data_IF_488974400157
#
_entry.id   IF_488974400157
#
_cell.length_a   1.000
_cell.length_b   1.000
_cell.length_c   1.000
_cell.angle_alpha   90.00
_cell.angle_beta   90.00
_cell.angle_gamma   90.00
#
_symmetry.space_group_name_H-M   'P 1'
#
loop_
_entity.id
_entity.type
_entity.pdbx_description
1 polymer ?
#
# COMPACT_ATOMS: atom_id res chain seq x y z
N UNK A 1 -4.49 -10.16 56.93
CA UNK A 1 -4.15 -9.39 56.09
C UNK A 1 -3.86 -9.97 54.98
N UNK A 2 -4.01 -11.36 54.66
CA UNK A 2 -3.64 -12.17 53.46
C UNK A 2 -5.35 -11.91 52.23
N UNK A 3 -6.08 -12.19 52.95
CA UNK A 3 -7.33 -12.00 52.04
C UNK A 3 -7.38 -10.72 51.29
N UNK A 4 -6.93 -9.85 50.78
CA UNK A 4 -6.77 -8.37 49.91
C UNK A 4 -5.75 -8.97 48.79
N UNK A 5 -4.72 -9.65 48.85
CA UNK A 5 -3.81 -10.33 47.82
C UNK A 5 -4.29 -10.67 46.63
N UNK A 6 -5.08 -11.68 47.19
CA UNK A 6 -5.47 -12.77 46.28
C UNK A 6 -6.87 -11.95 45.32
N UNK A 7 -7.35 -10.84 45.58
CA UNK A 7 -8.37 -10.59 44.72
C UNK A 7 -7.96 -9.32 43.53
N UNK A 8 -6.46 -9.33 43.50
CA UNK A 8 -5.52 -8.73 42.60
C UNK A 8 -4.64 -9.08 41.83
N UNK A 9 -4.61 -10.75 42.09
CA UNK A 9 -3.95 -11.22 40.93
C UNK A 9 -4.63 -11.63 39.94
N UNK A 10 -6.08 -12.05 39.88
CA UNK A 10 -6.61 -12.26 38.34
C UNK A 10 -6.52 -11.14 37.53
N UNK A 11 -6.84 -9.64 37.83
CA UNK A 11 -6.59 -8.70 37.01
C UNK A 11 -5.23 -8.03 36.71
N UNK A 12 -4.16 -8.68 37.48
CA UNK A 12 -2.76 -8.35 37.02
C UNK A 12 -3.00 -9.53 36.01
N UNK A 13 -3.03 -10.68 35.72
CA UNK A 13 -2.71 -11.36 34.98
C UNK A 13 -3.53 -11.19 33.43
N UNK A 14 -4.85 -10.44 33.90
CA UNK A 14 -6.04 -9.92 32.89
C UNK A 14 -5.15 -9.07 31.99
N UNK A 15 -4.45 -8.25 32.20
CA UNK A 15 -3.44 -7.05 31.67
C UNK A 15 -2.47 -7.70 31.07
N UNK A 16 -1.81 -9.06 31.01
CA UNK A 16 -1.14 -9.42 30.02
C UNK A 16 -1.45 -10.33 28.91
N UNK A 17 -2.69 -10.27 28.69
CA UNK A 17 -3.39 -10.31 27.58
C UNK A 17 -3.65 -9.73 26.69
N UNK A 18 -3.53 -8.35 27.11
CA UNK A 18 -3.88 -7.42 26.33
C UNK A 18 -2.68 -6.82 25.37
N UNK A 19 -1.90 -7.48 25.37
CA UNK A 19 -0.75 -7.64 24.34
C UNK A 19 -1.45 -7.84 23.08
N UNK A 20 -2.07 -6.63 22.30
CA UNK A 20 -2.65 -7.02 21.10
C UNK A 20 -1.85 -7.52 20.01
N UNK A 21 -2.02 -8.24 19.78
CA UNK A 21 -1.34 -8.52 18.03
C UNK A 21 -1.01 -6.87 17.26
N UNK A 22 0.14 -6.56 17.48
CA UNK A 22 0.37 -5.08 16.53
C UNK A 22 0.61 -5.33 15.49
N UNK A 23 0.14 -5.11 14.61
CA UNK A 23 0.08 -5.04 12.92
C UNK A 23 1.05 -4.06 12.62
N UNK A 24 1.80 -4.97 12.25
CA UNK A 24 3.49 -4.65 11.34
C UNK A 24 3.09 -4.32 10.34
N UNK A 25 3.06 -3.38 9.65
CA UNK A 25 3.00 -3.47 7.61
C UNK A 25 4.09 -4.01 7.43
N UNK A 26 3.82 -4.96 6.53
CA UNK A 26 4.62 -5.59 5.42
C UNK A 26 5.66 -5.18 5.11
N UNK A 27 6.40 -3.83 5.54
CA UNK A 27 7.04 -2.94 4.21
C UNK A 27 8.21 -1.89 6.10
N UNK A 28 7.71 -2.39 6.64
CA UNK A 28 8.37 -1.58 7.96
C UNK A 28 9.38 -2.21 8.58
N UNK A 29 10.52 -2.45 8.24
CA UNK A 29 11.60 -3.09 8.68
C UNK A 29 11.96 -4.53 8.46
N UNK A 30 11.65 -4.59 6.63
CA UNK A 30 12.84 -5.20 5.82
C UNK A 30 13.78 -4.49 5.36
N UNK A 31 14.95 -5.13 5.84
CA UNK A 31 16.45 -4.67 5.39
C UNK A 31 16.27 -5.05 4.06
N UNK A 32 16.23 -3.85 2.85
CA UNK A 32 16.67 -4.48 1.34
C UNK A 32 17.82 -4.25 1.38
N UNK A 33 18.73 -4.89 0.56
CA UNK A 33 19.89 -4.46 -0.26
C UNK A 33 20.11 -3.76 -0.69
N UNK A 34 19.02 -2.91 -1.52
CA UNK A 34 18.77 -2.01 -2.23
C UNK A 34 17.98 -0.59 -1.88
N UNK A 35 17.90 0.10 -2.78
CA UNK A 35 17.39 1.69 -3.09
C UNK A 35 16.79 1.60 -3.80
N UNK A 36 15.41 2.52 -4.33
CA UNK A 36 14.58 2.99 -5.47
C UNK A 36 14.42 4.40 -5.22
N UNK A 37 14.91 4.75 -6.63
CA UNK A 37 14.13 6.82 -6.49
C UNK A 37 13.51 6.81 -7.67
N UNK A 38 12.44 7.62 -7.60
CA UNK A 38 11.30 7.86 -8.42
C UNK A 38 12.37 9.05 -9.52
N UNK A 39 12.77 8.67 -10.67
CA UNK A 39 13.02 9.84 -11.57
C UNK A 39 12.52 10.67 -12.93
N UNK A 40 11.05 10.22 -12.83
CA UNK A 40 10.15 10.85 -13.31
C UNK A 40 8.74 10.03 -12.98
N UNK A 41 7.47 11.17 -13.08
CA UNK A 41 6.18 10.66 -12.80
C UNK A 41 5.34 11.50 -13.68
N UNK A 42 4.29 10.99 -14.11
CA UNK A 42 3.22 11.25 -14.57
C UNK A 42 1.74 10.92 -14.63
N UNK A 43 0.41 11.58 -14.76
CA UNK A 43 -0.66 10.86 -14.79
C UNK A 43 -1.13 11.65 -13.33
N UNK A 44 -2.03 10.47 -12.11
CA UNK A 44 -2.00 10.69 -11.00
C UNK A 44 -1.04 10.94 -10.03
N UNK A 45 -1.38 12.64 -9.66
CA UNK A 45 0.04 13.14 -8.45
C UNK A 45 -0.10 12.89 -7.26
N UNK A 46 -1.11 12.39 -6.95
CA UNK A 46 -1.85 12.45 -5.65
C UNK A 46 -1.24 10.82 -5.69
N UNK A 47 -1.28 9.67 -6.30
CA UNK A 47 -1.10 8.01 -6.19
C UNK A 47 0.28 7.61 -6.57
N UNK A 48 1.16 8.62 -7.26
CA UNK A 48 2.51 8.91 -7.93
C UNK A 48 3.49 9.62 -6.64
N UNK A 49 2.82 10.24 -6.16
CA UNK A 49 3.46 10.46 -4.78
C UNK A 49 3.74 9.86 -3.57
N UNK A 50 2.00 9.57 -2.91
CA UNK A 50 2.12 8.20 -1.84
C UNK A 50 3.01 6.76 -2.48
N UNK A 51 3.04 6.64 -3.71
CA UNK A 51 3.99 5.42 -4.04
C UNK A 51 5.48 5.90 -3.95
N UNK A 52 5.58 6.66 -4.22
CA UNK A 52 7.15 7.38 -4.24
C UNK A 52 7.83 7.78 -2.43
N UNK A 53 6.87 8.14 -1.92
CA UNK A 53 7.01 8.35 -0.24
C UNK A 53 6.98 6.81 -0.21
N UNK A 54 7.03 5.90 -0.18
CA UNK A 54 6.85 4.42 0.19
C UNK A 54 7.91 3.91 -0.23
N UNK A 55 8.58 4.09 -1.60
CA UNK A 55 9.38 3.51 -2.16
C UNK A 55 11.06 4.72 -1.52
N UNK A 56 10.81 5.81 -1.15
CA UNK A 56 11.92 6.61 -0.88
C UNK A 56 12.47 6.22 0.64
N UNK A 57 11.09 5.26 1.46
CA UNK A 57 11.71 4.56 2.78
C UNK A 57 12.58 3.32 2.69
N UNK A 58 12.91 2.69 1.54
CA UNK A 58 13.74 1.85 1.17
C UNK A 58 15.25 2.64 1.24
N UNK A 59 16.21 2.05 2.13
CA UNK A 59 17.04 2.56 2.64
C UNK A 59 18.33 1.41 2.35
N UNK A 60 18.21 0.68 1.53
CA UNK A 60 19.49 -0.20 0.98
C UNK A 60 20.19 0.42 0.17
N UNK A 61 22.05 0.18 0.94
CA UNK A 61 23.11 0.52 -0.16
C UNK A 61 23.78 -0.04 -0.84
N UNK A 62 23.23 -1.38 -1.23
CA UNK A 62 24.32 -1.97 -2.30
C UNK A 62 23.82 -1.66 -3.48
N UNK A 63 22.85 -1.43 -3.82
CA UNK A 63 22.06 -1.30 -5.24
C UNK A 63 20.63 0.20 -5.40
N UNK A 64 20.71 0.70 -6.58
CA UNK A 64 20.18 1.71 -6.46
C UNK A 64 19.26 1.78 -8.10
N UNK A 65 18.54 1.36 -7.74
CA UNK A 65 17.14 1.42 -8.77
C UNK A 65 16.71 2.86 -9.28
N UNK A 66 16.80 3.35 -10.72
CA UNK A 66 15.66 4.37 -10.88
C UNK A 66 14.41 3.44 -11.53
N UNK A 67 13.09 4.67 -11.09
CA UNK A 67 11.26 4.07 -11.36
C UNK A 67 11.71 5.11 -12.14
N UNK A 68 10.43 5.21 -13.70
CA UNK A 68 9.93 6.00 -14.06
C UNK A 68 8.67 5.32 -13.36
N UNK A 69 7.37 6.48 -13.26
CA UNK A 69 5.72 6.35 -12.97
C UNK A 69 5.07 6.51 -14.16
N UNK A 70 3.93 6.08 -14.67
CA UNK A 70 3.03 6.43 -15.01
C UNK A 70 1.85 6.01 -14.72
N UNK A 71 0.41 6.40 -13.61
CA UNK A 71 -0.35 6.30 -13.47
C UNK A 71 -2.00 7.10 -13.71
N UNK A 72 -2.89 6.38 -13.55
CA UNK A 72 -4.25 6.59 -13.59
C UNK A 72 -5.05 5.94 -12.71
N UNK A 73 -6.18 6.65 -12.33
CA UNK A 73 -7.33 6.31 -11.31
C UNK A 73 -8.17 6.93 -11.94
N UNK A 74 -9.32 5.83 -11.78
CA UNK A 74 -10.76 5.94 -11.90
C UNK A 74 -11.49 5.35 -11.27
N UNK A 75 -12.86 6.37 -11.48
CA UNK A 75 -14.03 5.37 -10.30
C UNK A 75 -14.80 5.46 -11.41
N UNK A 76 -15.52 4.03 -11.44
CA UNK A 76 -16.65 3.12 -11.82
C UNK A 76 -18.05 3.38 -11.22
N UNK A 77 -19.27 3.34 -11.94
CA UNK A 77 -20.70 2.88 -11.33
C UNK A 77 -20.39 1.33 -11.61
N UNK A 78 -20.53 0.48 -11.20
CA UNK A 78 -20.95 -0.93 -10.84
C UNK A 78 -22.38 -1.60 -10.82
N UNK A 79 -22.92 -0.50 -10.14
CA UNK A 79 -24.43 -0.88 -9.87
C UNK A 79 -25.25 0.14 -9.61
N UNK A 80 -26.54 0.70 -9.86
CA UNK A 80 -27.55 1.68 -9.56
C UNK A 80 -28.76 1.03 -9.08
N UNK A 81 -29.48 1.41 -8.18
CA UNK A 81 -30.72 1.16 -7.58
C UNK A 81 -32.31 1.24 -9.07
N UNK A 82 -33.43 1.18 -8.53
CA UNK A 82 -34.47 1.09 -9.39
C UNK A 82 -34.74 2.88 -9.60
N UNK A 83 -33.96 3.72 -8.80
CA UNK A 83 -34.13 5.44 -9.09
C UNK A 83 -33.40 5.67 -10.02
N UNK A 84 -31.71 4.61 -10.48
CA UNK A 84 -30.76 4.93 -11.03
C UNK A 84 -29.76 5.89 -10.13
N UNK A 85 -29.99 5.72 -8.90
CA UNK A 85 -28.25 6.39 -7.95
C UNK A 85 -27.57 4.82 -7.66
N UNK A 86 -26.33 5.28 -7.91
CA UNK A 86 -25.66 4.28 -7.77
C UNK A 86 -25.43 3.96 -6.47
N UNK A 87 -25.43 2.64 -6.67
CA UNK A 87 -25.17 1.33 -5.41
C UNK A 87 -24.05 1.09 -4.50
N UNK A 88 -23.37 0.58 -6.19
CA UNK A 88 -21.69 -0.02 -6.06
C UNK A 88 -20.74 1.12 -6.60
N UNK A 89 -19.63 1.01 -6.43
CA UNK A 89 -18.79 1.94 -6.76
C UNK A 89 -17.28 1.12 -6.84
N UNK A 90 -16.39 1.56 -8.11
CA UNK A 90 -15.29 0.65 -7.90
C UNK A 90 -14.09 1.99 -8.14
N UNK A 91 -12.78 2.02 -7.67
CA UNK A 91 -11.69 2.42 -7.72
C UNK A 91 -10.68 1.51 -8.70
N UNK A 92 -10.63 1.63 -9.30
CA UNK A 92 -9.14 1.60 -10.24
C UNK A 92 -7.87 2.18 -10.51
N UNK A 93 -7.01 1.94 -10.39
CA UNK A 93 -5.36 2.25 -10.46
C UNK A 93 -5.12 1.40 -11.16
N UNK A 94 -4.36 2.09 -12.15
CA UNK A 94 -3.65 1.10 -13.30
C UNK A 94 -2.18 2.21 -13.44
N UNK A 95 -1.11 1.29 -13.10
CA UNK A 95 0.19 1.68 -12.57
C UNK A 95 1.14 1.06 -13.64
N UNK A 96 1.85 2.14 -14.97
CA UNK A 96 2.98 1.69 -15.72
C UNK A 96 4.04 2.20 -15.20
N UNK A 97 5.20 1.02 -15.06
CA UNK A 97 6.61 1.24 -14.41
C UNK A 97 7.65 1.07 -15.69
N UNK A 98 8.94 1.69 -15.11
CA UNK A 98 10.15 1.40 -15.69
C UNK A 98 10.81 1.66 -15.25
N UNK A 99 11.74 -0.04 -14.56
CA UNK A 99 13.16 0.11 -13.55
C UNK A 99 14.49 0.10 -14.44
N UNK A 100 15.26 1.44 -14.11
CA UNK A 100 16.42 1.31 -14.46
C UNK A 100 17.33 1.40 -13.82
N UNK A 101 18.72 0.91 -14.50
CA UNK A 101 19.94 1.10 -13.73
C UNK A 101 21.22 1.58 -15.03
N UNK A 102 21.91 2.63 -14.58
CA UNK A 102 22.84 2.88 -15.38
C UNK A 102 22.48 3.45 -16.73
N UNK A 103 21.45 3.51 -16.94
CA UNK A 103 20.36 4.02 -18.46
C UNK A 103 20.32 2.42 -18.94
N UNK A 104 20.39 1.44 -18.15
CA UNK A 104 19.40 0.28 -19.03
C UNK A 104 18.18 -0.03 -18.71
N UNK A 105 17.16 0.08 -19.42
CA UNK A 105 16.55 -0.82 -18.91
C UNK A 105 16.36 -2.74 -18.38
N UNK A 106 15.96 -2.59 -17.12
CA UNK A 106 15.86 -3.62 -16.47
C UNK A 106 14.46 -4.30 -16.55
N UNK A 107 13.42 -3.81 -16.31
CA UNK A 107 12.23 -4.46 -16.81
C UNK A 107 11.28 -3.21 -17.12
N UNK A 108 9.87 -3.66 -17.56
CA UNK A 108 8.84 -2.81 -17.68
C UNK A 108 7.23 -3.27 -17.54
N UNK A 109 6.32 -3.04 -16.61
CA UNK A 109 5.06 -4.05 -16.63
C UNK A 109 4.41 -2.41 -16.23
N UNK A 110 2.78 -3.27 -16.69
CA UNK A 110 1.72 -2.69 -16.14
C UNK A 110 1.00 -3.01 -14.87
N UNK A 111 0.51 -2.60 -14.34
CA UNK A 111 -0.49 -3.22 -13.12
C UNK A 111 -1.61 -2.45 -12.95
N UNK A 112 -2.41 -3.23 -12.92
CA UNK A 112 -3.87 -2.83 -12.46
C UNK A 112 -4.35 -3.30 -10.95
N UNK A 113 -4.72 -2.01 -10.08
CA UNK A 113 -5.82 -2.65 -8.71
C UNK A 113 -6.97 -2.13 -8.63
N UNK A 114 -7.49 -3.24 -7.87
CA UNK A 114 -9.11 -2.06 -8.25
C UNK A 114 -9.68 -3.05 -6.95
N UNK A 115 -10.48 -2.09 -6.02
CA UNK A 115 -11.43 -2.65 -4.90
C UNK A 115 -12.90 -1.43 -5.40
N UNK A 116 -13.78 -2.42 -5.16
CA UNK A 116 -15.75 -2.23 -5.29
C UNK A 116 -15.90 -1.86 -3.50
N UNK A 117 -16.55 -0.94 -3.35
CA UNK A 117 -17.13 -0.04 -2.54
C UNK A 117 -18.71 0.16 -2.63
N UNK A 118 -19.52 0.46 -1.52
CA UNK A 118 -20.93 0.61 -1.56
C UNK A 118 -21.44 1.81 -1.20
N UNK A 119 -21.99 2.64 -1.96
CA UNK A 119 -21.98 4.27 -1.75
C UNK A 119 -23.19 4.22 -0.97
N UNK A 120 -22.85 4.72 0.27
CA UNK A 120 -23.75 5.07 1.41
C UNK A 120 -23.89 6.18 1.12
N UNK A 121 -24.80 7.28 2.10
CA UNK A 121 -25.53 8.06 2.39
C UNK A 121 -24.51 9.33 3.31
N UNK A 122 -23.94 8.45 3.82
CA UNK A 122 -22.95 9.49 4.78
C UNK A 122 -21.83 9.84 3.98
N UNK A 123 -21.63 11.00 3.32
CA UNK A 123 -20.85 11.58 2.53
C UNK A 123 -18.99 11.29 3.22
N UNK A 124 -18.63 11.43 5.02
CA UNK A 124 -17.52 11.67 5.48
C UNK A 124 -17.29 10.13 5.78
N UNK A 125 -18.15 9.36 5.78
CA UNK A 125 -17.74 7.78 6.09
C UNK A 125 -17.51 7.52 4.59
N UNK A 126 -17.90 7.91 3.54
CA UNK A 126 -17.47 7.27 1.91
C UNK A 126 -16.40 7.50 1.70
N UNK A 127 -15.78 8.72 2.10
CA UNK A 127 -14.84 9.68 1.80
C UNK A 127 -13.57 8.83 2.26
N UNK A 128 -13.54 8.45 3.67
CA UNK A 128 -12.43 8.05 4.42
C UNK A 128 -12.49 6.46 4.41
N UNK A 129 -14.15 5.69 3.92
CA UNK A 129 -13.68 4.63 3.29
C UNK A 129 -12.69 4.55 1.97
N UNK A 130 -13.38 5.52 0.85
CA UNK A 130 -12.47 5.60 -0.56
C UNK A 130 -10.96 5.65 0.02
N UNK A 131 -10.37 6.58 0.84
CA UNK A 131 -9.10 6.97 1.22
C UNK A 131 -8.47 5.24 1.73
N UNK A 132 -9.29 4.70 2.43
CA UNK A 132 -8.31 3.40 3.18
C UNK A 132 -8.50 2.62 1.81
N UNK A 133 -9.24 2.34 0.88
CA UNK A 133 -9.08 1.55 -0.06
C UNK A 133 -8.46 2.05 -0.74
N UNK A 134 -7.80 3.26 -1.33
CA UNK A 134 -6.56 3.80 -2.22
C UNK A 134 -5.38 3.61 -1.59
N UNK A 135 -5.34 3.49 -0.13
CA UNK A 135 -4.06 3.36 0.10
C UNK A 135 -3.70 1.55 0.15
N UNK A 136 -4.77 1.14 0.09
CA UNK A 136 -4.53 -0.63 0.17
C UNK A 136 -4.02 -0.68 -1.37
N UNK A 137 -4.71 -0.60 -2.29
CA UNK A 137 -4.45 -0.54 -3.72
C UNK A 137 -2.71 -0.12 -4.00
N UNK A 138 -2.31 0.95 -3.16
CA UNK A 138 -1.61 2.06 -3.21
C UNK A 138 -0.07 0.72 -2.98
N UNK A 139 -0.30 0.13 -1.72
CA UNK A 139 0.55 -0.40 -0.90
C UNK A 139 0.86 -2.10 -2.04
N UNK A 140 -0.23 -2.49 -2.33
CA UNK A 140 -0.24 -3.47 -3.29
C UNK A 140 0.82 -3.11 -4.49
N UNK A 141 0.31 -2.17 -5.22
CA UNK A 141 1.39 -1.66 -6.20
C UNK A 141 2.90 -1.34 -5.60
N UNK A 142 2.98 -0.84 -4.61
CA UNK A 142 4.64 -0.53 -4.06
C UNK A 142 5.18 -2.05 -4.09
N UNK A 143 4.19 -3.01 -3.43
CA UNK A 143 4.99 -4.29 -3.07
C UNK A 143 5.32 -5.52 -4.42
N UNK A 144 4.59 -4.79 -4.96
CA UNK A 144 4.60 -5.41 -6.53
C UNK A 144 6.07 -4.99 -7.38
N UNK A 145 6.51 -3.19 -7.21
CA UNK A 145 7.04 -2.85 -7.55
C UNK A 145 8.82 -3.33 -6.85
N UNK A 146 8.45 -3.00 -5.65
CA UNK A 146 9.67 -3.81 -4.82
C UNK A 146 10.00 -5.36 -4.76
N UNK A 147 8.97 -5.92 -5.16
CA UNK A 147 9.45 -7.46 -5.31
C UNK A 147 10.08 -7.22 -6.98
N UNK A 148 9.60 -7.22 -7.83
CA UNK A 148 10.06 -6.68 -9.68
C UNK A 148 11.76 -6.23 -8.89
N UNK A 149 11.94 -4.97 -8.15
CA UNK A 149 13.35 -4.40 -7.96
C UNK A 149 14.29 -5.89 -7.68
N UNK A 150 13.47 -6.67 -6.18
CA UNK A 150 14.13 -8.28 -5.03
C UNK A 150 14.39 -9.15 -6.80
N UNK A 151 14.01 -9.59 -7.61
CA UNK A 151 13.99 -10.50 -8.26
C UNK A 151 15.12 -10.18 -9.23
N UNK A 152 15.14 -8.85 -9.68
CA UNK A 152 16.64 -8.22 -10.67
C UNK A 152 17.73 -8.46 -9.76
N UNK A 153 17.90 -8.03 -8.15
CA UNK A 153 18.75 -8.69 -7.60
C UNK A 153 19.72 -10.25 -7.27
N UNK A 154 18.83 -11.42 -8.02
CA UNK A 154 18.87 -12.37 -7.61
C UNK A 154 19.34 -12.82 -9.02
N UNK A 155 18.78 -12.58 -10.18
CA UNK A 155 18.98 -12.61 -11.36
C UNK A 155 20.99 -12.61 -11.63
N UNK A 156 21.65 -11.76 -11.16
CA UNK A 156 22.51 -10.92 -11.41
C UNK A 156 23.60 -11.90 -9.97
N UNK A 157 23.32 -12.91 -9.80
CA UNK A 157 24.29 -13.61 -8.78
C UNK A 157 24.49 -15.17 -9.67
#
# INVERSE_FOLDING_TARGET
MIKKAFNTLPVFILLFFLNGCGFKPILIGAEYDFSIKVEKSSGNEEVNSKIENKLQSLSGIKRTFKVSLDSNETKNILSKDSKGDPTILEIVINLSYVITENSKVLTSRTLTQRSTYNNISDKFELSKSEEILRENLIENLVSDIINSARNLMIDDN
#
